data_IF_874788929372
#
_entry.id   IF_874788929372
#
_cell.length_a   1.000
_cell.length_b   1.000
_cell.length_c   1.000
_cell.angle_alpha   90.00
_cell.angle_beta   90.00
_cell.angle_gamma   90.00
#
_symmetry.space_group_name_H-M   'P 1'
#
loop_
_entity.id
_entity.type
_entity.pdbx_description
1 polymer ?
#
# COMPACT_ATOMS: atom_id res chain seq x y z
N UNK A 1 -33.36 31.53 18.93
CA UNK A 1 -32.66 33.08 17.81
C UNK A 1 -31.25 33.24 17.74
N UNK A 2 -30.21 33.35 16.97
CA UNK A 2 -29.33 34.12 17.04
C UNK A 2 -28.92 35.13 16.21
N UNK A 3 -27.97 35.85 16.46
CA UNK A 3 -27.31 36.67 16.29
C UNK A 3 -26.21 36.59 15.31
N UNK A 4 -26.55 37.19 14.44
CA UNK A 4 -25.18 37.05 13.76
C UNK A 4 -23.89 38.61 14.24
N UNK A 5 -22.88 37.54 14.37
CA UNK A 5 -21.90 38.81 14.98
C UNK A 5 -21.17 39.88 14.56
N UNK A 6 -21.20 39.27 13.06
CA UNK A 6 -20.54 40.47 12.00
C UNK A 6 -21.56 41.36 11.48
N UNK A 7 -22.79 41.36 11.54
CA UNK A 7 -23.54 42.24 10.81
C UNK A 7 -25.29 42.68 11.71
N UNK A 8 -25.14 41.66 12.91
CA UNK A 8 -26.45 42.16 13.99
C UNK A 8 -28.06 41.52 13.12
N UNK A 9 -27.61 41.45 12.04
CA UNK A 9 -29.23 40.28 11.60
C UNK A 9 -29.46 39.64 12.32
N UNK A 10 -30.67 39.02 12.93
CA UNK A 10 -31.40 38.05 13.54
C UNK A 10 -31.74 36.99 12.54
N UNK A 11 -31.50 35.78 13.30
CA UNK A 11 -31.20 34.75 12.30
C UNK A 11 -31.91 33.60 13.26
N UNK A 12 -32.88 32.10 12.59
CA UNK A 12 -33.42 30.78 12.64
C UNK A 12 -31.85 30.03 13.65
N UNK A 13 -32.13 29.68 15.17
CA UNK A 13 -31.24 28.89 15.64
C UNK A 13 -31.05 27.59 14.67
N UNK A 14 -31.35 27.36 13.56
CA UNK A 14 -30.89 26.14 12.45
C UNK A 14 -30.03 26.71 11.71
N UNK A 15 -29.76 27.88 11.30
CA UNK A 15 -28.52 29.02 10.73
C UNK A 15 -27.36 28.45 10.83
N UNK A 16 -26.95 28.00 9.85
CA UNK A 16 -25.59 27.84 9.53
C UNK A 16 -24.73 28.77 8.94
N UNK A 17 -24.94 29.63 8.41
CA UNK A 17 -24.48 30.65 7.58
C UNK A 17 -25.53 31.89 7.95
N UNK A 18 -24.97 33.50 7.81
CA UNK A 18 -25.95 34.61 7.73
C UNK A 18 -26.17 34.63 6.53
N UNK A 19 -27.78 34.96 6.13
CA UNK A 19 -28.62 34.98 4.91
C UNK A 19 -28.13 36.72 4.14
N UNK A 20 -27.51 37.30 5.21
CA UNK A 20 -27.24 38.47 4.94
C UNK A 20 -25.84 38.91 4.55
N UNK A 21 -25.14 38.98 5.13
CA UNK A 21 -23.25 38.89 5.31
C UNK A 21 -22.88 37.61 4.72
N UNK A 22 -23.17 36.21 4.38
CA UNK A 22 -22.79 35.11 4.31
C UNK A 22 -21.70 34.43 5.33
N UNK A 23 -21.58 35.23 6.19
CA UNK A 23 -20.91 34.35 7.24
C UNK A 23 -20.99 33.17 8.18
N UNK A 24 -20.02 32.61 8.31
CA UNK A 24 -20.54 31.15 8.65
C UNK A 24 -20.52 30.93 10.40
N UNK A 25 -21.63 31.32 10.91
CA UNK A 25 -22.05 30.89 12.49
C UNK A 25 -21.50 29.61 13.26
N UNK A 26 -20.60 29.88 13.54
CA UNK A 26 -19.86 28.55 14.62
C UNK A 26 -20.62 27.49 14.90
N UNK A 27 -20.17 26.45 13.53
CA UNK A 27 -20.99 25.16 14.26
C UNK A 27 -20.66 24.35 15.25
N UNK A 28 -21.85 24.10 16.40
CA UNK A 28 -20.60 23.54 17.28
C UNK A 28 -20.58 22.33 16.63
N UNK A 29 -20.45 21.64 15.71
CA UNK A 29 -19.66 20.51 15.08
C UNK A 29 -18.60 21.01 14.54
N UNK A 30 -17.30 20.31 15.25
CA UNK A 30 -16.25 20.55 14.73
C UNK A 30 -16.24 20.17 13.09
N UNK A 31 -15.83 20.76 12.38
CA UNK A 31 -15.52 20.38 10.85
C UNK A 31 -14.68 19.48 11.25
N UNK A 32 -15.37 18.11 10.92
CA UNK A 32 -14.18 17.05 11.08
C UNK A 32 -12.91 17.42 9.83
N UNK A 33 -11.89 17.75 10.23
CA UNK A 33 -11.13 17.91 8.98
C UNK A 33 -10.85 16.87 7.96
N UNK A 34 -11.41 17.19 6.95
CA UNK A 34 -11.10 16.08 6.04
C UNK A 34 -9.31 15.93 5.11
N UNK A 35 -8.73 15.80 6.66
CA UNK A 35 -7.21 15.02 7.22
C UNK A 35 -7.76 13.85 5.56
N UNK A 36 -6.63 14.12 4.38
CA UNK A 36 -6.11 13.26 4.10
C UNK A 36 -5.38 12.67 5.03
N UNK A 37 -6.43 11.35 5.22
CA UNK A 37 -5.90 9.91 5.78
C UNK A 37 -4.84 9.50 4.64
N UNK A 38 -3.97 9.67 4.79
CA UNK A 38 -2.57 9.22 3.70
C UNK A 38 -2.91 7.77 4.94
N UNK A 39 -3.77 7.09 4.27
CA UNK A 39 -3.27 5.56 3.80
C UNK A 39 -2.18 5.18 3.82
N UNK A 40 -1.80 4.98 5.24
CA UNK A 40 -0.84 4.45 5.67
C UNK A 40 -0.03 2.98 5.43
N UNK A 41 -0.17 2.97 3.94
CA UNK A 41 0.23 1.46 3.49
C UNK A 41 1.62 1.22 4.73
N UNK A 42 1.70 0.06 5.25
CA UNK A 42 2.24 -0.14 6.19
C UNK A 42 3.93 -0.54 5.52
N UNK A 43 4.39 0.60 5.67
CA UNK A 43 6.14 0.50 5.11
C UNK A 43 6.76 -0.41 5.49
N UNK A 44 6.67 -1.05 6.74
CA UNK A 44 7.41 -2.02 7.47
C UNK A 44 7.08 -3.20 6.38
N UNK A 45 5.87 -3.75 6.26
CA UNK A 45 5.56 -4.57 5.03
C UNK A 45 5.49 -4.47 4.02
N UNK A 46 5.80 -3.42 3.72
CA UNK A 46 5.95 -2.83 1.66
C UNK A 46 7.81 -2.95 1.87
N UNK A 47 8.36 -2.47 2.62
CA UNK A 47 10.02 -2.77 2.72
C UNK A 47 10.53 -4.26 2.91
N UNK A 48 9.76 -5.23 3.70
CA UNK A 48 10.19 -6.42 3.75
C UNK A 48 9.48 -7.38 2.28
N UNK A 49 8.33 -7.08 1.55
CA UNK A 49 8.12 -7.57 0.56
C UNK A 49 8.91 -7.11 -0.78
N UNK A 50 9.65 -5.92 -0.81
CA UNK A 50 10.76 -5.21 -2.10
C UNK A 50 12.02 -6.46 -1.42
N UNK A 51 12.41 -6.12 0.04
CA UNK A 51 13.54 -7.07 -0.12
C UNK A 51 13.28 -8.61 -0.25
N UNK A 52 12.29 -9.32 -0.44
CA UNK A 52 11.96 -10.70 -0.39
C UNK A 52 12.13 -10.63 -2.05
N UNK A 53 11.32 -9.53 -2.67
CA UNK A 53 11.28 -9.80 -4.18
C UNK A 53 13.16 -9.72 -4.67
N UNK A 54 13.44 -8.29 -4.08
CA UNK A 54 15.08 -8.52 -4.39
C UNK A 54 15.58 -9.73 -4.14
N UNK A 55 15.53 -10.06 -3.06
CA UNK A 55 15.97 -11.69 -2.69
C UNK A 55 15.79 -12.60 -3.87
N UNK A 56 14.85 -12.59 -3.92
CA UNK A 56 14.55 -13.62 -5.20
C UNK A 56 14.93 -13.70 -6.63
N UNK A 57 14.82 -12.10 -7.13
CA UNK A 57 16.03 -11.98 -8.32
C UNK A 57 17.16 -11.85 -8.01
N UNK A 58 17.76 -11.93 -6.64
CA UNK A 58 19.52 -12.05 -6.66
C UNK A 58 19.51 -13.54 -6.65
N UNK A 59 18.60 -14.77 -5.94
CA UNK A 59 18.76 -15.95 -5.95
C UNK A 59 18.17 -16.94 -6.23
N UNK A 60 17.59 -16.49 -8.10
CA UNK A 60 16.38 -17.22 -8.89
C UNK A 60 16.68 -18.59 -8.38
N UNK A 61 15.39 -19.34 -9.21
CA UNK A 61 15.37 -20.94 -9.01
C UNK A 61 16.22 -21.08 -10.00
N UNK A 62 17.27 -22.19 -10.61
CA UNK A 62 17.69 -22.94 -11.43
C UNK A 62 17.73 -23.82 -11.82
N UNK A 63 17.20 -24.21 -13.48
CA UNK A 63 17.02 -25.19 -14.12
C UNK A 63 18.46 -25.84 -14.71
N UNK A 64 18.00 -27.11 -14.78
CA UNK A 64 18.76 -27.87 -15.90
C UNK A 64 18.66 -27.60 -17.56
N UNK A 65 19.89 -27.26 -18.30
CA UNK A 65 19.90 -27.01 -19.81
C UNK A 65 18.45 -27.31 -20.40
N UNK A 66 18.54 -26.24 -21.64
CA UNK A 66 17.47 -26.74 -22.51
C UNK A 66 16.67 -28.09 -23.56
N UNK A 67 18.36 -28.75 -23.33
CA UNK A 67 18.64 -29.87 -23.66
C UNK A 67 18.03 -31.15 -22.80
N UNK A 68 17.63 -31.03 -21.65
CA UNK A 68 17.47 -31.83 -20.79
C UNK A 68 15.85 -31.43 -20.34
N UNK A 69 15.47 -32.78 -19.60
CA UNK A 69 14.42 -32.77 -18.83
C UNK A 69 14.33 -31.71 -17.48
N UNK A 70 13.14 -30.74 -17.25
CA UNK A 70 13.70 -29.99 -16.75
C UNK A 70 13.60 -30.11 -14.84
N UNK A 71 14.93 -30.36 -14.29
CA UNK A 71 14.95 -30.36 -13.38
C UNK A 71 15.35 -29.24 -12.16
N UNK A 72 15.19 -29.15 -11.30
CA UNK A 72 14.92 -27.90 -10.00
C UNK A 72 16.64 -28.24 -9.43
N UNK A 73 17.36 -27.15 -10.09
CA UNK A 73 18.92 -27.20 -9.74
C UNK A 73 19.18 -26.01 -8.25
N UNK A 74 18.31 -25.81 -7.26
CA UNK A 74 18.33 -25.00 -6.29
C UNK A 74 17.84 -23.62 -6.48
N UNK A 75 18.42 -22.70 -5.75
CA UNK A 75 18.54 -21.05 -5.92
C UNK A 75 20.03 -20.84 -5.29
N UNK A 76 20.75 -20.47 -6.60
CA UNK A 76 21.59 -19.83 -6.57
C UNK A 76 22.18 -18.60 -6.91
N UNK A 77 23.32 -17.51 -6.75
CA UNK A 77 23.14 -16.43 -7.01
C UNK A 77 23.68 -16.29 -8.29
N UNK A 78 22.79 -15.06 -8.64
CA UNK A 78 22.60 -14.82 -10.53
C UNK A 78 23.82 -15.00 -11.31
N UNK A 79 25.30 -14.38 -10.48
CA UNK A 79 26.30 -14.47 -10.99
C UNK A 79 27.10 -15.65 -10.90
N UNK A 80 26.40 -16.89 -10.20
CA UNK A 80 27.31 -17.53 -9.44
C UNK A 80 26.28 -18.61 -10.02
N UNK A 81 26.24 -19.40 -11.69
CA UNK A 81 25.44 -20.54 -12.09
C UNK A 81 25.85 -21.81 -11.28
N UNK A 82 24.98 -22.99 -11.10
CA UNK A 82 25.31 -23.99 -10.01
C UNK A 82 26.01 -24.76 -11.64
N UNK A 83 25.55 -24.75 -12.80
CA UNK A 83 26.07 -25.55 -14.13
C UNK A 83 26.34 -24.94 -14.94
N UNK A 84 27.23 -24.55 -16.49
CA UNK A 84 28.13 -23.72 -17.11
C UNK A 84 26.72 -23.57 -17.88
N UNK A 85 25.60 -24.19 -18.22
CA UNK A 85 25.04 -23.96 -19.37
C UNK A 85 23.45 -24.01 -18.30
N UNK A 86 23.30 -23.95 -17.27
CA UNK A 86 22.31 -23.91 -16.24
C UNK A 86 21.29 -22.89 -16.53
N UNK A 87 19.80 -23.02 -16.76
CA UNK A 87 18.91 -21.88 -17.01
C UNK A 87 18.16 -20.89 -15.90
N UNK A 88 18.01 -20.14 -15.79
CA UNK A 88 16.78 -19.28 -15.10
C UNK A 88 15.54 -19.85 -15.06
N UNK A 89 14.62 -20.65 -14.29
CA UNK A 89 13.52 -21.42 -14.70
C UNK A 89 12.30 -20.71 -14.22
N UNK A 90 11.81 -19.95 -15.43
CA UNK A 90 11.03 -18.88 -15.80
C UNK A 90 9.12 -19.28 -14.70
N UNK A 91 9.13 -20.34 -15.16
CA UNK A 91 7.77 -21.04 -13.93
C UNK A 91 8.41 -20.95 -12.81
N UNK A 92 9.23 -21.72 -12.24
CA UNK A 92 9.57 -21.11 -10.83
C UNK A 92 9.42 -19.72 -10.53
N UNK A 93 10.29 -19.31 -11.02
CA UNK A 93 10.60 -17.51 -10.64
C UNK A 93 9.07 -17.01 -10.48
N UNK A 94 8.41 -16.99 -11.46
CA UNK A 94 6.74 -16.51 -12.11
C UNK A 94 6.13 -17.22 -10.79
N UNK A 95 6.32 -18.52 -9.99
CA UNK A 95 5.63 -18.86 -9.12
C UNK A 95 5.98 -17.99 -7.81
N UNK A 96 7.25 -17.99 -7.60
CA UNK A 96 7.91 -16.94 -6.84
C UNK A 96 7.22 -15.85 -6.61
N UNK A 97 7.76 -15.12 -7.51
CA UNK A 97 7.35 -13.75 -7.41
C UNK A 97 5.62 -13.48 -6.74
N UNK A 98 5.47 -13.94 -8.14
CA UNK A 98 3.63 -14.07 -7.52
C UNK A 98 3.41 -14.07 -6.15
N UNK A 99 4.04 -15.21 -5.65
CA UNK A 99 3.21 -16.02 -4.57
C UNK A 99 3.69 -14.85 -3.18
N UNK A 100 4.90 -14.08 -3.22
CA UNK A 100 5.64 -13.12 -2.79
C UNK A 100 5.12 -11.56 -2.72
N UNK A 101 4.29 -11.49 -3.76
CA UNK A 101 3.70 -10.03 -4.35
C UNK A 101 1.97 -10.64 -3.45
N UNK A 102 1.42 -11.34 -3.59
CA UNK A 102 0.18 -11.89 -3.16
C UNK A 102 0.52 -11.98 -1.55
N UNK A 103 1.50 -12.71 -1.32
CA UNK A 103 1.36 -12.57 0.50
C UNK A 103 1.86 -11.35 1.04
N UNK A 104 2.42 -10.47 0.64
CA UNK A 104 2.27 -8.94 0.83
C UNK A 104 1.46 -8.30 0.85
N UNK A 105 0.74 -8.54 0.16
CA UNK A 105 -0.87 -8.06 0.00
C UNK A 105 -1.51 -8.10 0.76
N UNK A 106 -2.31 -9.28 1.69
CA UNK A 106 -2.58 -9.99 2.49
C UNK A 106 -1.59 -9.99 3.67
N UNK A 107 -0.43 -9.47 3.82
CA UNK A 107 -0.37 -9.34 4.80
C UNK A 107 -0.79 -7.48 5.73
N UNK A 108 0.00 -6.71 4.24
CA UNK A 108 -0.27 -5.64 4.32
C UNK A 108 -2.11 -4.94 4.87
N UNK A 109 -2.99 -5.97 4.44
CA UNK A 109 -3.99 -5.90 5.22
C UNK A 109 -4.48 -6.28 6.00
N UNK A 110 -3.52 -7.49 6.47
CA UNK A 110 -4.03 -8.21 8.21
C UNK A 110 -3.07 -7.06 9.00
N UNK A 111 -2.10 -5.97 8.92
CA UNK A 111 -1.71 -5.55 9.40
C UNK A 111 -1.97 -3.75 9.54
N UNK A 112 -2.91 -3.69 8.60
CA UNK A 112 -3.47 -2.44 8.36
C UNK A 112 -4.04 -1.83 9.91
N UNK A 113 -3.37 -1.20 10.36
CA UNK A 113 -3.72 0.07 11.89
C UNK A 113 -4.65 0.44 11.29
N UNK A 114 -6.23 0.56 11.98
CA UNK A 114 -7.06 0.81 11.76
C UNK A 114 -6.90 2.58 12.74
N UNK A 115 -6.70 3.64 11.56
CA UNK A 115 -6.58 5.13 12.05
C UNK A 115 -8.01 5.01 12.90
N UNK A 116 -7.48 5.57 14.28
CA UNK A 116 -8.82 6.02 15.69
C UNK A 116 -9.29 7.62 14.61
#
# INVERSE_FOLDING_TARGET
>A
MKICTACGYELSDESRFCTRCGRALLSPFPAKPAGREAEEMNMPVLYVMVGLLALALLFPPWETPPVQSPEFLGFHFILGPPEPDAAVSRLLLTVELVTIAVAGFYMSWLFRKKSK
#
